data_IF_007575351267
#
_entry.id   IF_007575351267
#
_cell.length_a   1.000
_cell.length_b   1.000
_cell.length_c   1.000
_cell.angle_alpha   90.00
_cell.angle_beta   90.00
_cell.angle_gamma   90.00
#
_symmetry.space_group_name_H-M   'P 1'
#
loop_
_entity.id
_entity.type
_entity.pdbx_description
1 polymer ?
#
# COMPACT_ATOMS: atom_id res chain seq x y z
N UNK A 1 -5.57 -11.31 -5.12
CA UNK A 1 -5.83 -10.79 -4.49
C UNK A 1 -6.81 -10.21 -2.78
N UNK A 2 -6.32 -10.24 -1.83
CA UNK A 2 -7.71 -10.52 -0.74
C UNK A 2 -7.20 -9.57 0.67
N UNK A 3 -7.90 -8.76 0.67
CA UNK A 3 -8.21 -8.07 1.83
C UNK A 3 -9.10 -8.76 2.55
N UNK A 4 -9.29 -9.03 4.04
CA UNK A 4 -9.62 -9.13 4.99
C UNK A 4 -11.17 -8.15 5.67
N UNK A 5 -12.13 -8.47 5.34
CA UNK A 5 -13.05 -7.63 5.11
C UNK A 5 -13.37 -6.95 4.42
N UNK A 6 -13.48 -7.37 3.05
CA UNK A 6 -13.44 -6.40 2.22
C UNK A 6 -14.19 -7.83 0.44
N UNK A 7 -13.19 -8.46 0.52
CA UNK A 7 -13.51 -9.73 -0.41
C UNK A 7 -12.81 -11.06 0.20
N UNK A 8 -12.48 -11.52 1.22
CA UNK A 8 -12.05 -12.45 1.62
C UNK A 8 -13.38 -13.85 0.98
N UNK A 9 -13.87 -13.59 1.33
CA UNK A 9 -15.47 -14.12 0.75
C UNK A 9 -15.23 -14.91 -0.04
N UNK A 10 -14.70 -14.24 -1.81
CA UNK A 10 -14.62 -14.65 -2.93
C UNK A 10 -13.31 -15.16 -3.09
N UNK A 11 -12.38 -15.57 -2.03
CA UNK A 11 -11.96 -16.76 -1.93
C UNK A 11 -12.74 -18.00 -2.03
N UNK A 12 -11.26 -19.22 -3.28
CA UNK A 12 -12.03 -20.47 -3.70
C UNK A 12 -11.14 -21.57 -3.26
N UNK A 13 -11.27 -22.42 -2.66
CA UNK A 13 -9.90 -23.70 -2.32
C UNK A 13 -9.50 -24.42 -3.40
N UNK A 14 -9.81 -23.92 -4.56
CA UNK A 14 -9.08 -24.41 -5.95
C UNK A 14 -7.92 -22.93 -6.31
N UNK A 15 -7.74 -21.97 -5.23
CA UNK A 15 -6.76 -21.19 -5.50
C UNK A 15 -5.78 -21.68 -4.42
N UNK A 16 -4.61 -22.16 -5.26
CA UNK A 16 -3.29 -22.28 -4.25
C UNK A 16 -2.62 -21.85 -4.40
N UNK A 17 -2.56 -20.21 -4.21
CA UNK A 17 -1.48 -19.16 -4.88
C UNK A 17 -2.41 -17.91 -4.40
N UNK A 18 -2.34 -17.47 -3.05
CA UNK A 18 -2.62 -16.19 -2.82
C UNK A 18 -1.88 -15.06 -2.16
N UNK A 19 -2.33 -13.74 -2.41
CA UNK A 19 -1.48 -12.19 -1.93
C UNK A 19 -2.22 -11.88 -1.28
N UNK A 20 -2.05 -11.65 0.22
CA UNK A 20 -2.70 -10.39 1.18
C UNK A 20 -2.56 -9.23 0.94
N UNK A 21 -2.12 -8.75 -0.44
CA UNK A 21 -1.82 -7.52 -0.84
C UNK A 21 -0.83 -6.38 0.64
N UNK A 22 -0.98 -5.03 0.59
CA UNK A 22 0.27 -4.54 1.41
C UNK A 22 -0.17 -4.14 2.32
N UNK A 23 0.25 -4.10 3.16
CA UNK A 23 -0.29 -2.70 4.74
C UNK A 23 -1.12 -1.61 4.40
N UNK A 24 -0.84 -0.69 3.20
CA UNK A 24 -1.39 0.34 2.74
C UNK A 24 -2.89 -0.29 1.94
N UNK A 25 -2.92 -1.06 1.37
CA UNK A 25 -3.78 -1.40 0.80
C UNK A 25 -5.14 -2.01 2.05
N UNK A 26 -4.44 -3.04 2.73
CA UNK A 26 -5.37 -3.39 4.31
C UNK A 26 -5.75 -2.08 4.81
N UNK A 27 -5.41 -1.11 5.06
CA UNK A 27 -5.83 0.44 5.72
C UNK A 27 -6.74 0.56 4.89
N UNK A 28 -6.38 0.62 3.54
CA UNK A 28 -7.77 1.99 2.84
C UNK A 28 -8.87 1.04 2.50
N UNK A 29 -8.69 0.29 1.84
CA UNK A 29 -9.54 -0.78 1.39
C UNK A 29 -10.83 -0.85 2.26
N UNK A 30 -10.81 -1.47 3.42
CA UNK A 30 -12.26 -0.88 4.46
C UNK A 30 -12.48 0.01 4.78
N UNK A 31 -11.90 1.25 4.49
CA UNK A 31 -12.54 2.48 4.49
C UNK A 31 -13.05 2.74 3.49
N UNK A 32 -12.86 2.80 2.03
CA UNK A 32 -13.23 2.99 0.71
C UNK A 32 -14.15 2.11 0.21
N UNK A 33 -14.17 1.24 1.24
CA UNK A 33 -15.88 0.32 1.08
C UNK A 33 -16.53 0.96 1.88
N UNK A 34 -16.52 0.74 3.15
CA UNK A 34 -17.66 1.43 3.94
C UNK A 34 -18.00 3.25 3.08
N UNK A 35 -17.54 3.74 2.32
CA UNK A 35 -17.70 5.13 2.38
C UNK A 35 -18.33 4.94 1.12
N UNK A 36 -18.27 4.01 -0.13
CA UNK A 36 -17.87 3.78 -1.21
C UNK A 36 -19.72 3.34 -1.51
N UNK A 37 -19.91 2.30 -0.37
CA UNK A 37 -21.17 1.71 -0.14
C UNK A 37 -22.33 2.70 0.21
N UNK A 38 -22.17 3.32 1.29
CA UNK A 38 -22.92 4.47 1.66
C UNK A 38 -23.37 6.26 0.62
N UNK A 39 -22.05 6.31 0.38
CA UNK A 39 -21.73 7.42 -0.34
C UNK A 39 -21.76 7.84 -1.54
N UNK A 40 -21.13 6.33 -2.48
CA UNK A 40 -20.49 6.63 -3.74
C UNK A 40 -19.01 7.59 -3.63
N UNK A 41 -17.82 6.62 -3.88
CA UNK A 41 -16.99 7.49 -4.44
C UNK A 41 -16.67 7.93 -6.06
N UNK A 42 -16.94 8.96 -6.51
CA UNK A 42 -16.82 9.51 -8.27
C UNK A 42 -14.89 9.19 -8.08
N UNK A 43 -13.97 9.76 -7.37
CA UNK A 43 -12.45 9.54 -7.57
C UNK A 43 -11.76 10.10 -5.83
N UNK A 44 -10.78 9.39 -6.06
CA UNK A 44 -9.95 9.99 -4.34
C UNK A 44 -8.60 9.83 -5.09
N UNK A 45 -7.54 10.64 -4.71
CA UNK A 45 -6.42 10.66 -4.20
C UNK A 45 -6.14 10.65 -2.60
N UNK A 46 -4.55 9.39 -2.77
CA UNK A 46 -4.44 8.69 -1.28
C UNK A 46 -3.06 9.25 -1.42
N UNK A 47 -2.39 9.86 0.04
CA UNK A 47 -1.31 9.89 0.32
C UNK A 47 -1.07 9.21 1.89
N UNK A 48 0.10 8.47 1.75
CA UNK A 48 0.10 7.55 3.03
C UNK A 48 1.55 8.16 3.38
N UNK A 49 1.76 8.36 5.19
CA UNK A 49 2.86 8.65 5.89
C UNK A 49 3.36 7.78 6.32
N UNK A 50 4.13 6.93 5.59
CA UNK A 50 4.64 5.62 5.98
C UNK A 50 5.69 5.58 7.08
N UNK A 51 5.80 4.87 7.80
CA UNK A 51 7.15 4.66 8.47
C UNK A 51 8.37 4.19 8.24
N UNK A 52 9.28 4.25 8.33
CA UNK A 52 10.74 3.50 7.25
C UNK A 52 10.35 2.38 7.76
N UNK A 53 11.50 1.89 6.67
CA UNK A 53 11.30 0.12 6.41
C UNK A 53 12.48 -0.66 6.10
N UNK A 54 12.60 -1.81 6.02
CA UNK A 54 14.09 -2.30 5.59
C UNK A 54 14.83 -1.97 4.05
N UNK A 55 13.82 -1.83 3.09
CA UNK A 55 14.70 -1.37 2.19
C UNK A 55 15.20 0.06 2.08
N UNK A 56 15.26 1.01 2.90
CA UNK A 56 15.35 2.41 3.01
C UNK A 56 16.86 2.33 3.76
N UNK A 57 17.88 3.30 3.90
CA UNK A 57 19.23 3.28 4.02
C UNK A 57 19.51 4.40 5.46
N UNK A 58 20.09 3.91 6.02
CA UNK A 58 20.38 4.62 7.09
C UNK A 58 21.62 5.68 6.83
N UNK A 59 22.21 5.56 6.29
CA UNK A 59 23.18 6.85 5.45
C UNK A 59 22.90 6.47 3.91
N UNK A 60 23.24 7.63 3.71
CA UNK A 60 23.35 7.74 2.20
C UNK A 60 23.85 6.53 1.52
N UNK A 61 23.06 5.84 0.53
CA UNK A 61 23.86 4.43 -0.35
C UNK A 61 23.06 4.51 -1.58
N UNK A 62 23.83 3.17 -2.41
CA UNK A 62 23.36 3.09 -3.55
C UNK A 62 21.88 2.57 -3.81
N UNK A 63 20.91 3.05 -4.25
CA UNK A 63 19.89 2.07 -4.77
C UNK A 63 19.51 2.52 -6.02
N UNK A 64 19.52 1.69 -7.12
CA UNK A 64 19.70 1.88 -8.02
C UNK A 64 18.23 1.68 -8.67
N UNK A 65 17.48 1.09 -8.16
CA UNK A 65 15.85 1.39 -8.41
C UNK A 65 15.03 2.46 -8.14
N UNK A 66 15.24 2.99 -7.11
CA UNK A 66 14.58 3.68 -6.04
C UNK A 66 16.19 4.84 -5.68
N UNK A 67 15.73 5.90 -6.53
CA UNK A 67 17.25 6.28 -6.10
C UNK A 67 16.82 7.47 -4.58
N UNK A 68 15.55 8.30 -4.95
CA UNK A 68 15.51 8.51 -3.34
C UNK A 68 15.05 7.34 -2.41
N UNK A 69 14.65 6.44 -2.58
CA UNK A 69 14.91 5.86 -1.48
C UNK A 69 15.94 5.28 -0.76
N UNK A 70 17.07 5.70 -1.42
CA UNK A 70 18.48 5.71 -0.72
C UNK A 70 18.98 6.76 -0.19
N UNK A 71 18.78 7.71 -0.20
CA UNK A 71 18.83 8.74 1.13
C UNK A 71 18.82 8.54 2.29
N UNK A 72 19.55 9.21 3.53
CA UNK A 72 19.71 8.91 4.24
C UNK A 72 17.85 8.58 5.35
N UNK A 73 17.22 7.45 5.43
CA UNK A 73 16.05 7.30 6.45
C UNK A 73 15.74 8.45 7.30
N UNK A 74 16.78 7.97 8.54
CA UNK A 74 16.30 8.45 9.64
C UNK A 74 16.22 10.41 9.53
N UNK A 75 17.00 11.12 8.50
CA UNK A 75 16.99 12.43 8.12
C UNK A 75 15.98 13.17 7.27
N UNK A 76 14.96 12.76 6.45
CA UNK A 76 14.73 12.75 5.01
C UNK A 76 13.01 12.64 5.29
N UNK A 77 12.16 13.52 4.92
CA UNK A 77 10.93 13.21 4.10
C UNK A 77 11.22 12.40 2.52
N UNK A 78 11.10 10.79 2.73
CA UNK A 78 11.39 10.55 1.16
C UNK A 78 10.33 10.18 0.27
N UNK A 79 10.05 11.30 -0.81
CA UNK A 79 8.75 10.83 -1.64
C UNK A 79 8.87 9.64 -2.22
N UNK A 80 7.62 8.52 -2.35
CA UNK A 80 8.08 7.24 -2.82
C UNK A 80 6.10 7.11 -3.74
N UNK A 81 6.70 6.52 -4.94
CA UNK A 81 5.27 5.97 -5.44
C UNK A 81 4.94 4.79 -5.07
N UNK A 82 3.44 4.51 -4.51
CA UNK A 82 2.93 2.98 -4.36
C UNK A 82 1.62 3.12 -5.27
N UNK A 83 1.37 1.61 -5.02
CA UNK A 83 -0.17 1.48 -5.94
C UNK A 83 -0.99 1.13 -5.19
N UNK A 84 -0.72 1.30 -3.81
CA UNK A 84 -1.52 0.29 -3.26
C UNK A 84 -3.05 1.52 -3.33
N UNK A 85 -3.41 2.58 -3.54
CA UNK A 85 -4.71 3.64 -4.40
C UNK A 85 -4.80 2.51 -5.45
N UNK A 86 -4.86 1.68 -6.12
CA UNK A 86 -4.67 1.09 -7.62
C UNK A 86 -5.77 0.26 -7.95
N UNK A 87 -5.52 -0.45 -6.59
CA UNK A 87 -5.49 -2.22 -5.93
C UNK A 87 -7.12 -2.33 -6.09
N UNK A 88 -8.08 -1.50 -6.55
CA UNK A 88 -9.52 -1.73 -6.59
C UNK A 88 -10.16 -1.08 -7.31
#
# INVERSE_FOLDING_TARGET
MFVCGVNEKEYKSDIDIVSNTSCSTNCLAPLAKVINDRFGIVEGLMTTVHAMTATQKPVECPSSKDWIGGRAASFNIILSSTGAAKVY
#
